data_IF_324286164550
#
_entry.id   IF_324286164550
#
_cell.length_a   1.000
_cell.length_b   1.000
_cell.length_c   1.000
_cell.angle_alpha   90.00
_cell.angle_beta   90.00
_cell.angle_gamma   90.00
#
_symmetry.space_group_name_H-M   'P 1'
#
loop_
_entity.id
_entity.type
_entity.pdbx_description
1 polymer ?
#
# COMPACT_ATOMS: atom_id res chain seq x y z
N UNK A 1 -6.13 25.97 2.05
CA UNK A 1 -6.50 24.45 1.91
C UNK A 1 -7.94 24.25 1.12
N UNK A 2 -8.61 24.66 0.38
CA UNK A 2 -9.75 24.09 -0.12
C UNK A 2 -10.59 22.93 0.72
N UNK A 3 -12.06 23.29 1.00
CA UNK A 3 -12.70 21.85 1.21
C UNK A 3 -12.73 20.33 0.92
N UNK A 4 -12.46 20.94 -0.50
CA UNK A 4 -12.01 19.27 -1.16
C UNK A 4 -10.47 18.81 -0.90
N UNK A 5 -9.80 19.85 -1.03
CA UNK A 5 -8.24 19.08 -0.57
C UNK A 5 -8.35 18.59 0.83
N UNK A 6 -9.08 19.32 2.10
CA UNK A 6 -9.36 18.45 3.24
C UNK A 6 -9.64 16.82 3.04
N UNK A 7 -11.07 17.12 2.57
CA UNK A 7 -11.45 15.81 1.95
C UNK A 7 -10.58 14.62 1.53
N UNK A 8 -9.62 15.05 0.38
CA UNK A 8 -8.59 14.14 0.07
C UNK A 8 -7.21 13.31 1.04
N UNK A 9 -7.03 14.59 2.13
CA UNK A 9 -6.26 14.31 2.98
C UNK A 9 -6.62 13.18 4.20
N UNK A 10 -8.40 13.45 4.44
CA UNK A 10 -8.32 12.62 5.65
C UNK A 10 -8.41 11.36 5.37
N UNK A 11 -7.78 10.77 5.10
CA UNK A 11 -8.09 8.99 5.13
C UNK A 11 -8.34 7.94 6.38
N UNK A 12 -9.40 7.93 6.49
CA UNK A 12 -9.67 7.05 7.04
C UNK A 12 -8.92 5.71 7.74
N UNK A 13 -8.35 5.74 9.22
CA UNK A 13 -7.77 4.42 9.20
C UNK A 13 -9.00 3.27 9.38
N UNK A 14 -8.71 2.21 8.46
CA UNK A 14 -9.83 1.11 8.34
C UNK A 14 -10.14 0.76 10.05
N UNK A 15 -11.20 0.34 10.91
CA UNK A 15 -11.35 -0.34 11.80
C UNK A 15 -11.50 -1.79 11.79
N UNK A 16 -10.79 -2.54 10.72
CA UNK A 16 -10.88 -4.05 10.21
C UNK A 16 -9.68 -4.74 10.08
N UNK A 17 -8.81 -5.17 10.31
CA UNK A 17 -7.84 -6.22 9.98
C UNK A 17 -8.41 -7.06 8.59
N UNK A 18 -7.40 -7.54 7.60
CA UNK A 18 -8.07 -8.85 6.89
C UNK A 18 -6.43 -9.56 6.73
N UNK A 19 -7.20 -10.72 6.29
CA UNK A 19 -6.16 -11.27 5.38
C UNK A 19 -6.27 -11.64 4.11
N UNK A 20 -5.49 -11.88 3.09
CA UNK A 20 -5.48 -12.10 1.63
C UNK A 20 -5.01 -13.38 1.71
N UNK A 21 -6.15 -14.42 0.63
CA UNK A 21 -5.39 -15.63 0.63
C UNK A 21 -5.64 -15.33 -1.13
N UNK A 22 -4.34 -15.17 -1.54
CA UNK A 22 -3.97 -15.41 -3.17
C UNK A 22 -4.14 -17.20 -3.56
N UNK A 23 -4.43 -17.06 -4.47
CA UNK A 23 -4.28 -18.82 -4.98
C UNK A 23 -3.61 -18.38 -6.19
N UNK A 24 -2.39 -19.08 -6.41
CA UNK A 24 -1.83 -19.16 -7.86
C UNK A 24 -1.68 -20.46 -8.24
N UNK A 25 -2.69 -21.35 -9.28
CA UNK A 25 -2.92 -22.46 -9.75
C UNK A 25 -4.32 -22.81 -9.85
N UNK A 26 -4.56 -23.87 -10.18
CA UNK A 26 -5.96 -24.51 -10.01
C UNK A 26 -6.88 -24.57 -9.07
N UNK A 27 -5.85 -24.62 -8.02
CA UNK A 27 -6.86 -24.62 -6.76
C UNK A 27 -7.72 -23.66 -6.24
N UNK A 28 -8.96 -24.09 -6.14
CA UNK A 28 -10.06 -23.19 -5.87
C UNK A 28 -10.49 -22.86 -4.63
N UNK A 29 -10.58 -21.22 -4.32
CA UNK A 29 -10.62 -21.12 -3.10
C UNK A 29 -11.83 -21.76 -2.30
N UNK A 30 -12.47 -22.35 -2.90
CA UNK A 30 -13.12 -23.28 -2.02
C UNK A 30 -12.37 -24.29 -1.05
N UNK A 31 -11.64 -25.07 -1.63
CA UNK A 31 -10.76 -26.24 -1.46
C UNK A 31 -9.80 -25.59 -0.77
N UNK A 32 -9.18 -24.67 -0.98
CA UNK A 32 -8.31 -23.66 0.24
C UNK A 32 -8.63 -23.59 1.39
N UNK A 33 -10.39 -23.20 1.45
CA UNK A 33 -11.22 -22.45 2.79
C UNK A 33 -11.60 -24.37 3.25
N UNK A 34 -11.87 -24.96 2.51
CA UNK A 34 -12.17 -26.21 3.74
C UNK A 34 -10.82 -26.61 4.08
N UNK A 35 -9.92 -26.85 3.91
CA UNK A 35 -8.70 -27.37 4.28
C UNK A 35 -8.54 -26.38 5.46
N UNK A 36 -8.78 -25.01 5.14
CA UNK A 36 -8.48 -24.17 6.19
C UNK A 36 -9.23 -24.62 7.42
N UNK A 37 -10.60 -24.54 7.16
CA UNK A 37 -11.72 -25.10 8.11
C UNK A 37 -11.74 -26.54 9.11
N UNK A 38 -10.55 -27.52 8.56
CA UNK A 38 -10.34 -28.46 9.13
C UNK A 38 -9.31 -28.29 9.87
N UNK A 39 -8.29 -27.42 9.68
CA UNK A 39 -6.89 -27.74 10.32
C UNK A 39 -7.06 -25.98 11.04
N UNK A 40 -7.92 -24.87 11.05
CA UNK A 40 -7.91 -24.00 12.05
C UNK A 40 -9.06 -23.75 12.45
N UNK A 41 -8.93 -23.59 14.09
CA UNK A 41 -9.98 -23.32 14.93
C UNK A 41 -9.83 -21.84 15.51
N UNK A 42 -11.43 -21.41 14.50
CA UNK A 42 -11.11 -20.31 14.66
C UNK A 42 -12.09 -19.79 16.30
N UNK A 43 -12.52 -20.50 17.39
CA UNK A 43 -13.03 -20.20 18.54
C UNK A 43 -11.74 -19.91 19.57
N UNK A 44 -10.42 -20.86 18.85
CA UNK A 44 -9.44 -20.56 19.77
C UNK A 44 -8.67 -19.20 19.26
N UNK A 45 -9.19 -18.70 18.89
CA UNK A 45 -8.63 -16.84 17.97
C UNK A 45 -9.55 -16.13 18.51
N UNK A 46 -10.48 -16.51 19.35
CA UNK A 46 -11.56 -15.59 19.82
C UNK A 46 -12.20 -14.72 19.02
N UNK A 47 -12.24 -14.86 17.74
CA UNK A 47 -12.58 -14.22 16.53
C UNK A 47 -14.17 -13.86 16.38
N UNK A 48 -14.95 -12.74 16.74
CA UNK A 48 -16.07 -13.12 16.67
C UNK A 48 -17.13 -13.38 15.50
N UNK A 49 -16.98 -12.49 14.41
CA UNK A 49 -16.96 -12.94 13.32
C UNK A 49 -15.46 -12.63 12.17
N UNK A 50 -15.93 -13.60 11.18
CA UNK A 50 -15.52 -13.33 9.71
C UNK A 50 -15.91 -12.75 8.40
N UNK A 51 -15.67 -11.62 7.97
CA UNK A 51 -16.36 -11.41 6.91
C UNK A 51 -15.72 -11.78 5.54
N UNK A 52 -15.89 -12.37 5.01
CA UNK A 52 -15.45 -13.08 3.61
C UNK A 52 -15.92 -11.82 2.37
N UNK A 53 -14.76 -11.72 1.73
CA UNK A 53 -14.77 -10.60 0.48
C UNK A 53 -14.15 -11.26 -0.50
N UNK A 54 -14.14 -10.87 -1.55
CA UNK A 54 -13.54 -11.29 -2.73
C UNK A 54 -12.92 -9.63 -3.48
N UNK A 55 -11.88 -9.55 -3.05
CA UNK A 55 -10.89 -8.41 -3.71
C UNK A 55 -11.30 -8.25 -4.91
N UNK A 56 -10.52 -7.51 -5.73
CA UNK A 56 -10.84 -6.46 -7.02
C UNK A 56 -9.48 -7.61 -7.65
N UNK A 57 -8.55 -8.06 -6.97
CA UNK A 57 -7.90 -8.71 -7.64
C UNK A 57 -8.11 -10.74 -7.88
N UNK A 58 -9.70 -10.83 -7.20
CA UNK A 58 -9.89 -11.97 -7.15
C UNK A 58 -9.27 -12.69 -5.66
N UNK A 59 -8.35 -12.36 -5.52
CA UNK A 59 -8.25 -13.15 -3.94
C UNK A 59 -9.60 -12.75 -3.26
N UNK A 60 -9.18 -13.91 -1.96
CA UNK A 60 -10.67 -14.06 -1.39
C UNK A 60 -10.01 -12.98 0.35
N UNK A 61 -10.58 -12.09 0.43
CA UNK A 61 -10.20 -11.39 1.75
C UNK A 61 -11.24 -11.67 3.13
N UNK A 62 -10.29 -12.25 4.02
CA UNK A 62 -11.41 -12.37 5.39
C UNK A 62 -10.92 -11.41 5.91
N UNK A 63 -12.15 -10.21 5.96
CA UNK A 63 -11.77 -9.29 7.50
C UNK A 63 -12.43 -9.37 8.37
N UNK A 64 -11.45 -8.92 9.86
CA UNK A 64 -11.35 -9.32 11.07
C UNK A 64 -12.23 -7.83 11.60
N UNK A 65 -13.37 -7.67 12.03
CA UNK A 65 -13.88 -6.50 12.53
C UNK A 65 -13.34 -6.38 13.92
N UNK A 66 -12.75 -5.34 14.95
CA UNK A 66 -12.57 -5.25 16.25
C UNK A 66 -11.00 -4.45 16.67
N UNK A 67 -11.34 -4.06 17.61
CA UNK A 67 -10.23 -3.29 18.09
C UNK A 67 -8.41 -4.18 18.60
N UNK A 68 -8.86 -5.32 18.89
CA UNK A 68 -7.62 -6.45 18.13
C UNK A 68 -7.47 -6.99 16.90
N UNK A 69 -8.34 -6.72 16.54
CA UNK A 69 -8.45 -7.35 14.93
C UNK A 69 -6.59 -7.34 14.24
N UNK A 70 -6.01 -6.49 14.35
CA UNK A 70 -4.41 -6.58 14.10
C UNK A 70 -3.84 -7.80 14.18
N UNK A 71 -3.80 -8.09 15.47
CA UNK A 71 -3.06 -9.29 15.98
C UNK A 71 -3.68 -10.44 16.14
N UNK A 72 -5.13 -10.38 15.63
CA UNK A 72 -6.20 -11.56 15.47
C UNK A 72 -5.94 -12.40 14.35
N UNK A 73 -5.55 -11.22 13.50
CA UNK A 73 -5.25 -11.72 11.54
C UNK A 73 -3.82 -11.85 11.48
N UNK A 74 -2.93 -11.37 12.37
CA UNK A 74 -1.78 -11.97 12.26
C UNK A 74 -1.34 -13.46 12.93
N UNK A 75 -2.42 -13.82 14.11
CA UNK A 75 -2.00 -15.29 14.21
C UNK A 75 -2.32 -15.95 13.33
N UNK A 76 -3.79 -15.50 12.50
CA UNK A 76 -4.58 -16.46 11.44
C UNK A 76 -3.71 -16.61 10.26
N UNK A 77 -3.07 -15.13 9.95
CA UNK A 77 -2.24 -15.59 8.82
C UNK A 77 -0.80 -16.53 9.16
N UNK A 78 -0.50 -16.93 10.30
CA UNK A 78 0.70 -17.69 10.71
C UNK A 78 -0.02 -18.98 10.56
N UNK A 79 -1.11 -19.43 11.69
CA UNK A 79 -1.73 -20.96 11.54
C UNK A 79 -2.25 -21.31 9.69
N UNK A 80 -2.59 -20.17 9.01
CA UNK A 80 -3.28 -20.22 8.00
C UNK A 80 -1.48 -20.49 7.23
N UNK A 81 -0.72 -20.09 7.08
CA UNK A 81 0.65 -20.28 6.46
C UNK A 81 1.35 -21.70 6.62
N UNK A 82 0.86 -22.21 7.76
CA UNK A 82 1.29 -23.32 8.23
C UNK A 82 0.73 -24.83 7.94
N UNK A 83 -0.61 -24.32 7.49
CA UNK A 83 -1.65 -24.65 7.66
C UNK A 83 -1.79 -25.49 6.04
N UNK A 84 -1.44 -24.27 4.95
CA UNK A 84 -1.37 -24.41 3.70
C UNK A 84 0.02 -24.04 2.84
N UNK A 85 0.94 -24.09 3.74
CA UNK A 85 2.46 -24.14 3.14
C UNK A 85 2.74 -25.44 1.93
N UNK A 86 2.07 -26.48 2.04
CA UNK A 86 2.18 -27.30 0.73
C UNK A 86 1.86 -26.74 -0.20
N UNK A 87 0.71 -25.78 -1.08
CA UNK A 87 0.24 -25.04 -1.95
C UNK A 87 0.87 -23.80 -2.20
N UNK A 88 0.45 -23.85 -3.58
CA UNK A 88 0.90 -22.26 -4.21
C UNK A 88 -0.01 -21.60 -3.89
N UNK A 89 -0.14 -21.28 -2.38
CA UNK A 89 -1.05 -19.98 -1.88
C UNK A 89 -0.12 -19.09 -1.48
N UNK A 90 -0.60 -17.83 -2.16
CA UNK A 90 0.11 -16.54 -1.11
C UNK A 90 -1.16 -15.74 0.31
N UNK A 91 -0.46 -16.10 1.43
CA UNK A 91 -1.65 -15.75 2.29
C UNK A 91 -0.14 -14.08 2.76
N UNK A 92 -1.29 -13.13 2.70
CA UNK A 92 -0.26 -11.48 2.86
C UNK A 92 -1.57 -10.80 3.79
N UNK A 93 -1.34 -10.20 4.26
CA UNK A 93 -1.48 -9.09 5.54
C UNK A 93 -1.88 -7.68 5.05
N UNK A 94 -3.09 -7.71 4.01
CA UNK A 94 -3.43 -6.14 3.38
C UNK A 94 -3.60 -5.04 4.38
N UNK A 95 -3.06 -3.90 4.58
CA UNK A 95 -3.03 -2.79 5.72
C UNK A 95 -3.73 -1.66 4.25
N UNK A 96 -4.02 -0.96 5.06
CA UNK A 96 -4.21 0.68 4.13
C UNK A 96 -2.83 0.98 4.15
N UNK A 97 -2.22 1.65 3.36
CA UNK A 97 -0.65 1.84 3.18
C UNK A 97 -0.75 3.59 2.81
N UNK A 98 0.10 4.17 2.99
CA UNK A 98 0.15 6.02 2.75
C UNK A 98 1.27 6.48 2.41
N UNK A 99 1.61 6.91 1.43
CA UNK A 99 3.01 7.63 0.93
C UNK A 99 3.21 8.78 1.64
N UNK A 100 4.48 8.83 2.58
CA UNK A 100 4.34 10.53 2.69
C UNK A 100 6.03 10.97 1.97
N UNK A 101 6.00 12.18 1.70
CA UNK A 101 7.57 12.72 1.40
C UNK A 101 8.34 13.33 2.62
N UNK A 102 9.47 13.15 2.54
CA UNK A 102 10.22 13.29 3.66
C UNK A 102 10.76 14.51 2.87
N UNK A 103 11.56 15.83 3.55
CA UNK A 103 12.25 16.63 2.57
C UNK A 103 12.98 17.55 3.83
N UNK A 104 14.49 18.30 3.21
CA UNK A 104 15.34 18.26 4.18
C UNK A 104 15.86 17.09 4.82
N UNK A 105 16.07 16.45 4.04
CA UNK A 105 17.04 15.37 5.06
C UNK A 105 18.56 15.98 4.46
N UNK A 106 19.71 15.71 5.53
CA UNK A 106 20.81 16.37 5.70
C UNK A 106 21.69 15.04 4.69
N UNK A 107 22.77 15.15 3.89
CA UNK A 107 23.44 14.08 3.33
C UNK A 107 23.80 12.90 4.13
N UNK A 108 24.53 13.47 4.99
CA UNK A 108 24.82 11.93 6.18
C UNK A 108 23.86 10.93 6.59
N UNK A 109 22.48 11.78 6.48
CA UNK A 109 21.62 10.11 7.24
C UNK A 109 21.64 9.50 6.62
N UNK A 110 21.53 8.23 7.55
CA UNK A 110 21.66 7.05 6.98
C UNK A 110 19.75 6.58 6.81
N UNK A 111 19.85 5.84 5.86
CA UNK A 111 18.63 4.76 5.88
C UNK A 111 17.77 4.53 7.38
N UNK A 112 18.76 3.73 7.76
CA UNK A 112 18.74 3.25 9.40
C UNK A 112 18.13 3.72 10.58
N UNK A 113 18.64 5.31 10.42
CA UNK A 113 18.59 6.05 11.48
C UNK A 113 17.00 6.83 11.05
N UNK A 114 16.75 6.90 10.10
CA UNK A 114 15.52 7.77 9.60
C UNK A 114 14.39 6.54 10.06
N UNK A 115 14.47 5.19 9.52
CA UNK A 115 13.35 4.39 9.81
C UNK A 115 13.64 4.15 11.53
N UNK A 116 14.37 4.19 11.82
CA UNK A 116 14.23 4.34 13.50
C UNK A 116 13.29 5.28 14.11
N UNK A 117 14.05 6.80 14.33
CA UNK A 117 13.14 7.80 14.11
C UNK A 117 11.56 7.68 13.73
N UNK A 118 11.11 7.28 12.75
CA UNK A 118 9.76 7.34 12.17
C UNK A 118 9.10 5.97 12.98
N UNK A 119 9.64 4.93 13.51
CA UNK A 119 9.29 3.45 14.30
C UNK A 119 9.16 4.69 15.37
N UNK A 120 9.76 4.88 16.17
CA UNK A 120 9.72 5.72 17.43
C UNK A 120 8.52 6.66 17.34
N UNK A 121 8.24 7.56 16.13
CA UNK A 121 6.92 8.58 16.46
C UNK A 121 5.88 8.19 15.72
N UNK A 122 5.96 6.99 15.07
CA UNK A 122 5.07 6.31 14.46
C UNK A 122 4.48 5.59 15.30
N UNK A 123 4.96 4.75 15.84
CA UNK A 123 4.56 3.26 16.94
C UNK A 123 4.11 2.59 15.69
N UNK A 124 5.37 2.43 14.96
CA UNK A 124 5.04 0.84 14.36
C UNK A 124 6.57 0.32 14.32
N UNK A 125 6.07 -1.04 13.37
CA UNK A 125 7.38 -1.98 13.37
C UNK A 125 8.02 -1.43 12.11
N UNK A 126 9.44 -1.22 12.36
CA UNK A 126 10.50 -1.45 11.28
C UNK A 126 9.99 -1.79 9.87
N UNK A 127 9.82 -3.30 9.82
CA UNK A 127 9.79 -4.06 8.54
C UNK A 127 8.63 -3.42 7.74
N UNK A 128 7.50 -2.84 8.65
CA UNK A 128 5.93 -2.14 7.88
C UNK A 128 6.74 -0.73 6.61
N UNK A 129 7.49 -0.40 7.10
CA UNK A 129 8.18 1.19 6.60
C UNK A 129 9.25 0.56 5.39
N UNK A 130 8.38 1.07 4.51
CA UNK A 130 9.04 1.08 3.16
C UNK A 130 10.29 2.49 2.67
N UNK A 131 11.18 2.38 2.90
CA UNK A 131 12.20 4.01 2.39
C UNK A 131 12.18 3.64 0.99
N UNK A 132 11.92 4.93 0.24
CA UNK A 132 12.56 5.02 -1.12
C UNK A 132 14.42 5.41 -1.03
N UNK A 133 14.70 5.63 -2.18
CA UNK A 133 15.99 6.37 -1.86
C UNK A 133 15.58 7.57 -1.69
N UNK A 134 16.87 7.95 -1.31
CA UNK A 134 16.92 9.17 -1.06
C UNK A 134 17.98 10.20 -1.85
N UNK A 135 16.45 11.55 -2.98
CA UNK A 135 16.98 12.17 -4.08
C UNK A 135 17.18 12.84 -3.53
N UNK A 136 18.68 13.82 -4.03
CA UNK A 136 18.97 15.33 -3.98
C UNK A 136 18.25 16.08 -4.54
N UNK A 137 17.49 17.02 -3.82
CA UNK A 137 16.79 18.78 -4.35
C UNK A 137 17.47 19.35 -4.44
N UNK A 138 16.97 20.92 -5.30
CA UNK A 138 17.50 21.76 -6.02
C UNK A 138 17.65 22.60 -4.71
N UNK A 139 17.48 22.44 -3.50
CA UNK A 139 17.96 23.38 -2.60
C UNK A 139 19.81 22.68 -1.89
N UNK A 140 19.78 21.68 -2.47
CA UNK A 140 21.23 20.86 -1.68
C UNK A 140 20.91 20.15 -0.75
N UNK A 141 19.64 19.76 -0.34
CA UNK A 141 19.04 18.53 0.57
C UNK A 141 18.51 17.46 -0.14
N UNK A 142 18.63 16.38 0.48
CA UNK A 142 17.71 14.81 0.10
C UNK A 142 15.98 15.26 0.41
N UNK A 143 15.79 14.73 -0.17
CA UNK A 143 14.31 14.25 -0.46
C UNK A 143 14.33 12.52 -0.02
N UNK A 144 13.11 12.01 0.36
CA UNK A 144 12.93 10.77 0.21
C UNK A 144 11.54 10.55 0.42
N UNK A 145 11.11 9.32 -0.43
CA UNK A 145 9.62 8.60 -0.24
C UNK A 145 9.41 7.49 0.77
N UNK A 146 8.61 7.94 1.80
CA UNK A 146 8.32 6.71 2.69
C UNK A 146 6.88 6.27 2.25
N UNK A 147 6.54 5.15 2.31
CA UNK A 147 5.39 4.34 2.48
C UNK A 147 5.34 3.68 3.40
N UNK A 148 4.02 3.37 4.40
CA UNK A 148 4.04 3.15 6.27
C UNK A 148 2.35 3.18 6.18
N UNK A 149 2.13 2.26 7.25
CA UNK A 149 0.53 1.71 7.59
C UNK A 149 0.14 3.42 7.90
N UNK A 150 -1.30 3.79 7.81
CA UNK A 150 -1.93 4.78 7.65
C UNK A 150 -2.05 5.67 9.19
N UNK A 151 -2.28 4.89 9.95
CA UNK A 151 -2.18 5.02 11.15
C UNK A 151 -1.03 5.87 11.88
N UNK A 152 0.18 5.41 11.71
CA UNK A 152 1.27 5.57 11.76
C UNK A 152 1.44 7.01 10.39
N UNK A 153 1.08 6.90 9.67
CA UNK A 153 1.16 8.39 8.86
C UNK A 153 0.80 9.31 9.09
N UNK A 154 -0.28 9.30 9.68
CA UNK A 154 -1.45 10.07 10.04
C UNK A 154 -0.45 10.91 11.39
N UNK A 155 0.23 9.92 12.36
CA UNK A 155 0.69 10.47 13.70
C UNK A 155 2.11 11.24 13.31
N UNK A 156 2.89 10.86 12.09
CA UNK A 156 3.62 11.32 11.39
C UNK A 156 3.72 12.93 10.34
N UNK A 157 2.27 12.21 9.80
CA UNK A 157 1.82 14.44 9.37
C UNK A 157 1.68 15.09 10.21
N UNK A 158 0.86 14.79 11.48
CA UNK A 158 0.45 15.81 12.49
C UNK A 158 1.75 16.76 12.99
N UNK A 159 2.71 15.86 13.35
CA UNK A 159 4.08 16.77 13.52
C UNK A 159 4.37 17.43 12.57
N UNK A 160 4.16 17.58 11.10
CA UNK A 160 4.90 18.28 10.20
C UNK A 160 6.46 18.68 10.17
N UNK A 161 7.11 18.02 11.32
CA UNK A 161 8.41 18.26 11.31
C UNK A 161 8.80 16.92 12.42
N UNK A 162 9.90 16.43 12.15
CA UNK A 162 10.45 15.15 12.93
C UNK A 162 12.07 15.32 13.44
N UNK A 163 12.40 15.78 13.91
CA UNK A 163 14.15 15.48 14.17
C UNK A 163 14.24 14.08 14.13
N UNK A 164 15.44 14.29 13.61
CA UNK A 164 15.89 12.64 12.42
C UNK A 164 17.47 13.21 12.94
N UNK A 165 18.30 12.50 13.72
CA UNK A 165 19.13 12.99 14.63
C UNK A 165 19.41 14.19 15.15
N UNK A 166 20.05 14.99 14.28
CA UNK A 166 19.91 16.32 14.70
C UNK A 166 19.65 17.53 14.05
N UNK A 167 18.73 16.80 12.61
CA UNK A 167 18.28 18.19 11.71
C UNK A 167 16.75 17.76 11.62
N UNK A 168 15.84 18.50 11.29
CA UNK A 168 14.57 18.90 11.52
C UNK A 168 14.21 18.73 9.86
N UNK A 169 13.53 17.49 10.13
CA UNK A 169 12.78 16.66 9.01
C UNK A 169 11.55 17.43 8.35
N UNK A 170 10.97 18.04 7.51
CA UNK A 170 9.81 18.27 7.13
C UNK A 170 8.90 16.96 6.61
N UNK A 171 7.70 16.57 7.24
CA UNK A 171 7.01 15.54 6.99
C UNK A 171 5.68 15.51 6.22
N UNK A 172 5.76 15.72 5.07
CA UNK A 172 4.16 15.73 4.14
C UNK A 172 3.34 13.98 3.70
N UNK A 173 2.57 14.34 4.35
CA UNK A 173 1.49 13.15 3.86
C UNK A 173 1.15 13.88 2.26
N UNK A 174 0.90 12.56 1.57
CA UNK A 174 0.61 12.88 0.53
C UNK A 174 -0.80 12.70 0.05
N UNK A 175 -1.53 12.54 -1.23
CA UNK A 175 -2.98 12.87 -1.94
C UNK A 175 -2.77 11.23 -1.97
N UNK A 176 -4.09 10.06 -2.46
CA UNK A 176 -4.02 9.21 -2.54
C UNK A 176 -3.87 8.68 -3.61
N UNK A 177 -2.96 7.96 -4.03
CA UNK A 177 -2.91 7.46 -5.65
C UNK A 177 -4.20 6.93 -6.19
N UNK A 178 -5.03 7.46 -6.79
CA UNK A 178 -6.07 7.48 -7.82
C UNK A 178 -5.38 5.63 -8.47
N UNK A 179 -6.49 5.01 -8.18
CA UNK A 179 -6.06 3.63 -9.17
C UNK A 179 -6.48 3.87 -10.94
N UNK A 180 -5.20 3.99 -11.19
CA UNK A 180 -4.76 3.99 -12.71
C UNK A 180 -5.13 2.89 -13.61
N UNK A 181 -6.09 2.71 -14.57
CA UNK A 181 -6.28 1.62 -15.56
C UNK A 181 -5.02 1.45 -16.46
N UNK A 182 -4.07 0.85 -16.28
CA UNK A 182 -2.89 0.24 -17.53
C UNK A 182 -3.50 -0.48 -18.86
N UNK A 183 -5.10 -0.24 -18.89
CA UNK A 183 -5.61 -0.30 -20.43
C UNK A 183 -6.12 0.60 -21.31
N UNK A 184 -6.65 1.73 -20.61
CA UNK A 184 -7.10 2.63 -21.16
C UNK A 184 -6.49 4.32 -20.70
N UNK A 185 -5.99 3.84 -19.90
CA UNK A 185 -5.12 5.20 -18.70
C UNK A 185 -5.69 6.07 -17.99
N UNK A 186 -7.38 5.39 -18.28
CA UNK A 186 -7.85 6.37 -17.09
C UNK A 186 -8.20 5.98 -15.90
N UNK A 187 -8.38 6.92 -14.95
CA UNK A 187 -8.55 6.88 -13.40
C UNK A 187 -9.67 5.73 -13.00
N UNK A 188 -9.74 5.53 -11.68
CA UNK A 188 -10.94 5.09 -10.78
C UNK A 188 -11.65 3.49 -11.33
N UNK A 189 -10.51 2.54 -12.45
CA UNK A 189 -10.59 1.47 -12.45
C UNK A 189 -9.48 0.42 -12.75
N UNK A 190 -9.31 -0.55 -12.60
CA UNK A 190 -8.38 -1.73 -13.11
C UNK A 190 -8.55 -2.37 -14.60
N UNK A 191 -7.49 -3.01 -15.21
CA UNK A 191 -7.80 -3.43 -16.47
C UNK A 191 -8.63 -4.21 -16.50
N UNK A 192 -8.85 -5.74 -15.51
CA UNK A 192 -9.81 -6.34 -15.51
C UNK A 192 -11.32 -6.19 -15.60
N UNK A 193 -11.42 -4.76 -15.03
CA UNK A 193 -12.55 -4.07 -14.79
C UNK A 193 -12.95 -2.90 -15.85
N UNK A 194 -12.01 -2.81 -17.13
CA UNK A 194 -11.88 -2.13 -17.95
C UNK A 194 -13.34 -2.40 -18.91
N UNK A 195 -13.90 -1.32 -19.03
CA UNK A 195 -15.49 -1.33 -20.04
C UNK A 195 -14.45 -0.35 -21.52
N UNK A 196 -13.92 0.20 -21.10
CA UNK A 196 -13.30 1.37 -22.42
C UNK A 196 -13.07 0.30 -23.65
N UNK A 197 -13.43 0.89 -24.54
CA UNK A 197 -13.00 0.48 -26.41
C UNK A 197 -11.51 0.36 -26.47
N UNK A 198 -10.88 1.90 -26.03
CA UNK A 198 -9.92 2.17 -26.61
C UNK A 198 -8.52 1.47 -25.51
N UNK A 199 -7.48 0.66 -26.37
CA UNK A 199 -6.47 -0.09 -25.90
C UNK A 199 -5.31 0.55 -25.81
N UNK A 200 -5.17 1.31 -25.00
CA UNK A 200 -3.70 2.08 -24.93
C UNK A 200 -2.64 1.45 -23.77
N UNK A 201 -2.50 0.54 -23.85
CA UNK A 201 -1.38 -0.54 -23.04
C UNK A 201 -0.45 -0.77 -23.58
N UNK A 202 0.19 -0.11 -24.58
CA UNK A 202 0.91 0.21 -25.54
C UNK A 202 2.23 1.04 -25.26
N UNK A 203 1.18 2.49 -25.00
CA UNK A 203 1.23 3.64 -24.47
C UNK A 203 2.50 4.18 -23.75
N UNK A 204 3.29 4.36 -23.75
CA UNK A 204 3.81 5.11 -22.37
C UNK A 204 3.06 6.12 -22.10
N UNK A 205 3.18 5.88 -20.19
CA UNK A 205 2.52 6.84 -19.14
C UNK A 205 2.55 8.60 -19.18
N UNK A 206 4.06 8.64 -20.09
CA UNK A 206 4.41 9.90 -20.02
C UNK A 206 4.69 10.67 -20.93
N UNK A 207 4.38 10.22 -22.43
CA UNK A 207 4.04 11.09 -23.38
C UNK A 207 3.03 10.63 -24.52
N UNK A 208 2.53 8.84 -24.25
CA UNK A 208 1.74 8.45 -24.91
C UNK A 208 2.34 7.61 -25.97
N UNK A 209 3.53 7.75 -26.50
CA UNK A 209 4.20 6.59 -27.02
C UNK A 209 4.39 5.21 -26.98
N UNK A 210 4.15 4.44 -28.32
CA UNK A 210 4.28 3.29 -27.86
C UNK A 210 5.75 2.84 -28.02
N UNK A 211 6.34 1.37 -27.57
CA UNK A 211 7.82 1.41 -27.50
C UNK A 211 9.01 1.10 -26.47
N UNK A 212 8.41 1.98 -25.61
CA UNK A 212 9.30 1.97 -24.49
C UNK A 212 8.17 2.32 -23.32
N UNK A 213 9.27 2.48 -22.03
CA UNK A 213 8.46 2.43 -20.67
C UNK A 213 8.50 3.79 -20.17
N UNK A 214 7.99 4.07 -19.61
CA UNK A 214 7.94 5.85 -18.50
C UNK A 214 9.25 6.07 -18.04
N UNK A 215 10.02 4.65 -17.14
CA UNK A 215 10.90 4.58 -16.68
C UNK A 215 12.44 5.22 -17.34
N UNK A 216 12.26 4.88 -18.91
CA UNK A 216 13.51 5.30 -19.18
C UNK A 216 12.72 6.23 -20.63
N UNK A 217 11.67 7.16 -20.57
CA UNK A 217 11.30 8.09 -21.43
C UNK A 217 12.00 9.46 -21.33
N UNK A 218 12.31 9.74 -22.52
CA UNK A 218 13.02 11.16 -22.65
C UNK A 218 11.95 12.23 -23.84
N UNK A 219 11.23 11.26 -24.08
CA UNK A 219 10.20 12.52 -24.66
C UNK A 219 9.22 13.37 -23.85
N UNK A 220 8.90 15.03 -24.69
CA UNK A 220 8.37 15.60 -23.76
C UNK A 220 7.16 14.80 -23.18
N UNK A 221 6.64 15.31 -21.89
CA UNK A 221 5.64 15.12 -21.23
C UNK A 221 3.94 15.26 -21.92
N UNK A 222 3.48 14.39 -22.29
CA UNK A 222 2.16 14.78 -23.18
C UNK A 222 1.21 13.61 -22.40
N UNK A 223 0.22 14.10 -22.24
CA UNK A 223 -0.87 12.94 -21.58
C UNK A 223 -2.19 12.78 -22.68
N UNK A 224 -2.23 11.31 -23.40
CA UNK A 224 -3.24 11.24 -24.29
C UNK A 224 -4.25 11.61 -23.78
N UNK A 225 -4.63 11.43 -22.39
CA UNK A 225 -5.98 11.34 -21.64
C UNK A 225 -6.88 12.62 -21.71
N UNK A 226 -5.66 13.79 -21.66
CA UNK A 226 -6.04 15.23 -21.65
C UNK A 226 -6.02 15.96 -23.27
N UNK A 227 -5.30 14.98 -24.23
CA UNK A 227 -5.45 15.52 -25.43
C UNK A 227 -6.39 14.32 -26.41
N UNK A 228 -7.06 13.81 -25.89
CA UNK A 228 -8.36 13.05 -26.24
C UNK A 228 -9.65 13.49 -26.00
#
# INVERSE_FOLDING_TARGET
>A
KTREERIKTNRRVPRTAAVQISCRGEATHAEVMRIAKTKVDIDSLEIPEIRPRKARTRALLLEIPGKEGASKADALAGKLKEALGTRKVLITRPEKMADIRLKDLEESTRKEDIIEALAKKGECSKDTIKLGDIVPANNGLGMAWLKCPIAAAKRLANCKRILIDWTMVRVELLPERTLQCHRCLETGHIRNQCRNEIDRSMACYRCGQNGHNAKGCKESVHCIICAD
#
